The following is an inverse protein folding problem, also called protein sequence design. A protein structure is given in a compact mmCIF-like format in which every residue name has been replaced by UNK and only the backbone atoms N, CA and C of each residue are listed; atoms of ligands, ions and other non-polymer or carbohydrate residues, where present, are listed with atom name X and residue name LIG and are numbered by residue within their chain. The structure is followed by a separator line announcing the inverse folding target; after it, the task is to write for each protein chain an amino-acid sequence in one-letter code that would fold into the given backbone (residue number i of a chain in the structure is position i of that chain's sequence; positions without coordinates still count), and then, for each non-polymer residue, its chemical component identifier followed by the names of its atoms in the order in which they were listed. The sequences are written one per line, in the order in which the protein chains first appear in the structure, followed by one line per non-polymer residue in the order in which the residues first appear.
data_IF_504458631540
#
_entry.id   IF_504458631540
#
_cell.length_a   1.000
_cell.length_b   1.000
_cell.length_c   1.000
_cell.angle_alpha   90.00
_cell.angle_beta   90.00
_cell.angle_gamma   90.00
#
_symmetry.space_group_name_H-M   'P 1'
#
loop_
_entity.id
_entity.type
_entity.pdbx_description
1 polymer ?
#
# COMPACT_ATOMS: atom_id res chain seq x y z
N UNK A 1 30.18 18.62 34.25
CA UNK A 1 29.75 17.78 34.83
C UNK A 1 29.36 16.62 33.60
N UNK A 2 30.20 16.30 32.63
CA UNK A 2 29.66 14.86 31.70
C UNK A 2 28.77 13.69 32.65
N UNK A 3 27.27 13.41 32.29
CA UNK A 3 26.51 13.07 33.03
C UNK A 3 26.50 11.48 32.09
N UNK A 4 27.51 10.35 32.48
CA UNK A 4 27.21 9.18 32.04
C UNK A 4 26.41 8.24 32.56
N UNK A 5 25.68 7.97 31.30
CA UNK A 5 24.73 7.32 31.56
C UNK A 5 24.33 5.92 31.06
N UNK A 6 24.54 4.72 31.53
CA UNK A 6 24.53 2.99 31.52
C UNK A 6 23.04 2.47 31.18
N UNK A 7 22.61 2.12 30.07
CA UNK A 7 21.87 1.54 29.80
C UNK A 7 21.79 -0.32 29.86
N UNK A 8 21.40 -0.83 30.69
CA UNK A 8 21.31 -2.78 30.37
C UNK A 8 20.21 -3.12 30.43
N UNK A 9 20.30 -3.75 29.11
CA UNK A 9 19.22 -4.53 29.37
C UNK A 9 19.36 -6.55 28.96
N UNK A 10 18.75 -7.29 29.22
CA UNK A 10 18.86 -8.80 29.27
C UNK A 10 17.56 -9.57 29.25
N UNK A 11 17.41 -10.22 28.45
CA UNK A 11 16.55 -11.27 28.20
C UNK A 11 17.14 -12.28 27.97
N UNK A 12 16.15 -14.00 27.94
CA UNK A 12 16.59 -15.24 27.36
C UNK A 12 15.31 -16.08 26.50
N UNK A 13 16.08 -16.33 25.54
CA UNK A 13 15.60 -17.10 24.49
C UNK A 13 15.91 -18.69 24.80
N UNK A 14 15.07 -19.63 24.58
CA UNK A 14 15.00 -21.16 24.71
C UNK A 14 14.18 -21.63 23.40
N UNK A 15 15.24 -22.00 22.39
CA UNK A 15 14.01 -22.90 21.16
C UNK A 15 14.49 -24.36 21.18
N UNK A 16 13.68 -25.29 20.31
CA UNK A 16 13.62 -26.50 20.69
C UNK A 16 12.94 -26.93 18.83
N UNK A 17 13.99 -27.82 18.25
CA UNK A 17 13.16 -27.98 16.96
C UNK A 17 13.07 -29.41 16.62
N UNK A 18 11.72 -29.89 16.52
CA UNK A 18 11.47 -31.63 16.05
C UNK A 18 11.91 -31.42 14.80
N UNK A 19 12.29 -32.34 14.37
CA UNK A 19 11.52 -32.92 12.81
C UNK A 19 11.97 -34.36 12.22
N UNK A 20 10.89 -34.51 11.56
CA UNK A 20 10.95 -36.34 10.66
C UNK A 20 10.66 -35.89 9.19
N UNK A 21 11.66 -37.38 8.76
CA UNK A 21 10.93 -37.59 7.64
C UNK A 21 10.90 -38.76 7.12
N UNK A 22 9.75 -39.01 6.21
CA UNK A 22 9.51 -40.19 5.81
C UNK A 22 9.26 -40.56 4.28
N UNK A 23 10.09 -41.08 4.25
CA UNK A 23 9.93 -41.89 2.37
C UNK A 23 9.97 -43.11 2.05
N UNK A 24 8.60 -43.06 0.91
CA UNK A 24 7.90 -44.76 0.83
C UNK A 24 7.97 -44.53 -0.63
N UNK A 25 8.85 -46.11 -1.07
CA UNK A 25 8.87 -46.34 -2.92
C UNK A 25 10.05 -44.88 -3.80
N UNK A 26 10.20 -43.81 -2.26
CA UNK A 26 11.02 -42.74 -3.15
C UNK A 26 9.61 -41.95 -4.12
N UNK A 27 8.28 -42.53 -3.85
CA UNK A 27 7.43 -41.62 -4.41
C UNK A 27 6.94 -40.27 -3.92
N UNK A 28 6.33 -40.83 -2.35
CA UNK A 28 5.76 -40.00 -1.42
C UNK A 28 6.46 -39.99 -0.46
N UNK A 29 6.97 -38.66 -0.34
CA UNK A 29 7.87 -38.19 1.25
C UNK A 29 6.70 -37.20 1.96
N UNK A 30 6.89 -37.14 3.59
CA UNK A 30 6.39 -36.53 4.05
C UNK A 30 7.33 -35.91 5.18
N UNK A 31 7.74 -34.55 5.35
CA UNK A 31 8.35 -34.21 6.38
C UNK A 31 7.50 -33.14 7.40
N UNK A 32 7.66 -33.92 8.52
CA UNK A 32 7.08 -33.16 9.86
C UNK A 32 8.35 -32.23 10.61
N UNK A 33 7.89 -30.87 10.99
CA UNK A 33 8.61 -30.61 11.74
C UNK A 33 7.69 -29.91 12.92
N UNK A 34 8.40 -29.29 13.49
CA UNK A 34 7.99 -28.38 15.09
C UNK A 34 9.12 -27.56 15.76
N UNK A 35 8.74 -26.62 15.80
CA UNK A 35 9.18 -26.23 16.88
C UNK A 35 8.55 -25.35 17.41
N UNK A 36 9.57 -25.42 19.04
CA UNK A 36 8.93 -24.63 20.50
C UNK A 36 9.94 -23.43 20.77
N UNK A 37 9.44 -22.78 21.14
CA UNK A 37 10.15 -20.97 21.65
C UNK A 37 9.59 -20.71 22.53
N UNK A 38 10.60 -20.45 23.33
CA UNK A 38 10.35 -19.60 25.01
C UNK A 38 11.09 -18.48 24.75
N UNK A 39 10.62 -17.27 25.15
CA UNK A 39 11.48 -16.20 25.42
C UNK A 39 10.56 -15.47 26.80
N UNK A 40 11.37 -15.08 27.21
CA UNK A 40 11.24 -13.80 29.03
C UNK A 40 11.24 -12.67 28.75
N UNK A 41 10.71 -11.82 27.18
CA UNK A 41 10.12 -11.01 26.88
C UNK A 41 8.49 -10.83 26.93
N UNK A 42 8.10 -12.21 27.02
CA UNK A 42 6.21 -12.60 27.54
C UNK A 42 6.39 -12.20 28.68
N UNK A 43 4.95 -11.89 28.49
CA UNK A 43 4.30 -12.02 30.28
C UNK A 43 3.76 -13.40 30.13
N UNK A 44 3.95 -14.05 31.85
CA UNK A 44 3.11 -15.22 31.98
C UNK A 44 2.06 -15.47 31.52
N UNK A 45 1.99 -16.90 31.25
CA UNK A 45 1.40 -17.30 30.42
C UNK A 45 1.70 -17.19 28.97
N UNK A 46 2.32 -16.79 28.66
CA UNK A 46 2.53 -16.67 26.86
C UNK A 46 3.78 -16.69 26.67
N UNK A 47 4.58 -16.98 27.10
CA UNK A 47 6.71 -17.28 26.78
C UNK A 47 6.85 -18.57 26.14
N UNK A 48 5.75 -19.11 25.74
CA UNK A 48 5.59 -20.40 25.33
C UNK A 48 5.23 -20.27 23.53
N UNK A 49 6.10 -20.52 22.50
CA UNK A 49 4.88 -20.88 21.41
C UNK A 49 5.48 -21.66 20.58
N UNK A 50 4.30 -22.51 19.51
CA UNK A 50 4.63 -24.03 19.69
C UNK A 50 4.18 -23.50 17.59
N UNK A 51 5.09 -24.13 16.64
CA UNK A 51 5.25 -23.61 15.71
C UNK A 51 5.58 -24.94 14.85
N UNK A 52 4.41 -25.63 14.69
CA UNK A 52 4.34 -26.79 13.52
C UNK A 52 4.50 -26.74 12.23
N UNK A 53 5.05 -27.64 11.77
CA UNK A 53 4.89 -27.44 9.88
C UNK A 53 5.22 -28.99 9.38
N UNK A 54 4.08 -29.18 8.18
CA UNK A 54 4.42 -30.20 7.31
C UNK A 54 4.42 -30.50 6.19
N UNK A 55 4.78 -31.21 5.27
CA UNK A 55 5.06 -30.81 4.05
C UNK A 55 5.17 -32.55 3.20
N UNK A 56 4.38 -32.18 2.24
CA UNK A 56 4.65 -33.78 1.60
C UNK A 56 5.01 -33.02 -0.23
N UNK A 57 5.68 -34.31 -0.49
CA UNK A 57 5.82 -34.69 -1.99
C UNK A 57 6.03 -36.12 -2.49
N UNK A 58 4.78 -35.62 -3.64
CA UNK A 58 4.31 -36.66 -4.64
C UNK A 58 5.20 -36.65 -6.10
N UNK A 59 5.94 -37.93 -6.39
CA UNK A 59 6.83 -38.08 -7.36
C UNK A 59 5.37 -38.46 -8.36
N UNK A 60 4.82 -37.85 -9.45
CA UNK A 60 3.59 -38.41 -10.20
C UNK A 60 4.01 -39.00 -11.03
N UNK A 61 5.31 -38.95 -11.47
CA UNK A 61 5.95 -39.57 -12.88
C UNK A 61 6.54 -40.67 -12.65
N UNK A 62 6.69 -41.02 -11.24
CA UNK A 62 7.22 -42.49 -11.10
C UNK A 62 5.80 -43.62 -10.92
N UNK A 63 4.70 -42.66 -10.97
CA UNK A 63 3.17 -43.82 -11.27
C UNK A 63 3.06 -44.21 -12.45
N UNK A 64 2.84 -45.39 -12.29
CA UNK A 64 2.24 -46.44 -13.67
C UNK A 64 1.60 -45.42 -14.69
N UNK A 65 0.26 -45.19 -14.43
CA UNK A 65 -0.31 -44.38 -14.72
C UNK A 65 0.42 -43.09 -15.71
N UNK A 66 1.56 -42.85 -15.65
CA UNK A 66 2.33 -41.81 -16.18
C UNK A 66 3.18 -42.24 -17.16
N UNK A 67 3.13 -43.66 -17.05
CA UNK A 67 4.15 -44.32 -18.33
C UNK A 67 3.79 -43.58 -19.38
N UNK A 68 2.88 -43.45 -20.09
CA UNK A 68 2.86 -42.79 -21.74
C UNK A 68 3.37 -41.17 -21.98
N UNK A 69 2.99 -40.76 -20.67
CA UNK A 69 3.86 -39.57 -20.64
C UNK A 69 4.88 -38.93 -20.52
N UNK A 70 6.06 -39.89 -20.30
CA UNK A 70 7.15 -39.79 -19.23
C UNK A 70 8.19 -39.51 -20.95
N UNK A 71 7.76 -39.50 -22.32
CA UNK A 71 8.58 -38.87 -23.18
C UNK A 71 8.48 -37.73 -23.63
N UNK A 72 7.72 -37.26 -23.02
CA UNK A 72 6.98 -35.61 -22.87
C UNK A 72 7.83 -35.09 -21.82
N UNK A 73 6.86 -35.58 -20.65
CA UNK A 73 7.26 -35.11 -19.52
C UNK A 73 8.25 -36.15 -18.16
N UNK A 74 9.34 -35.45 -18.41
CA UNK A 74 10.37 -36.65 -17.06
C UNK A 74 10.25 -36.70 -16.19
N UNK A 75 9.97 -35.44 -15.17
CA UNK A 75 9.64 -35.25 -14.25
C UNK A 75 8.42 -34.29 -13.69
N UNK A 76 7.33 -35.23 -12.99
CA UNK A 76 6.25 -33.99 -12.51
C UNK A 76 6.09 -34.61 -10.61
N UNK A 77 6.65 -33.40 -10.33
CA UNK A 77 5.94 -33.92 -8.05
C UNK A 77 5.15 -32.72 -8.12
N UNK A 78 4.53 -33.18 -7.18
CA UNK A 78 3.36 -32.24 -6.34
C UNK A 78 4.24 -31.63 -4.83
N UNK A 79 4.03 -30.69 -4.38
CA UNK A 79 4.52 -30.62 -2.85
C UNK A 79 3.48 -29.32 -1.90
N UNK A 80 2.83 -30.26 -1.74
CA UNK A 80 2.01 -29.03 -0.21
C UNK A 80 2.67 -29.30 0.58
N UNK A 81 2.72 -27.84 1.16
CA UNK A 81 2.83 -27.77 2.65
C UNK A 81 2.20 -26.62 3.48
N UNK A 82 2.30 -26.85 4.97
CA UNK A 82 1.83 -25.98 5.69
C UNK A 82 2.18 -26.24 7.18
N UNK A 83 2.76 -24.50 7.07
CA UNK A 83 3.42 -24.35 8.53
C UNK A 83 2.87 -22.93 9.45
N UNK A 84 3.39 -22.85 10.56
CA UNK A 84 2.99 -22.04 11.75
C UNK A 84 5.02 -21.22 11.66
N UNK A 85 5.32 -19.96 11.79
CA UNK A 85 5.90 -19.27 11.99
C UNK A 85 5.71 -17.98 13.20
N UNK A 86 6.44 -18.58 13.69
CA UNK A 86 6.68 -17.46 15.20
C UNK A 86 7.42 -16.14 15.17
N UNK A 87 7.29 -15.14 15.49
CA UNK A 87 8.11 -13.61 15.58
C UNK A 87 7.77 -13.08 16.66
N UNK A 88 8.65 -12.38 17.59
CA UNK A 88 8.98 -12.51 18.90
C UNK A 88 9.53 -10.37 18.62
N UNK A 89 9.11 -9.98 17.72
CA UNK A 89 9.94 -8.29 17.16
C UNK A 89 9.82 -7.61 18.12
N UNK A 90 9.73 -7.29 19.37
CA UNK A 90 9.00 -5.62 19.85
C UNK A 90 10.39 -5.71 21.11
N UNK A 91 10.56 -4.43 21.77
CA UNK A 91 11.62 -4.00 22.51
C UNK A 91 11.15 -4.49 24.18
N UNK A 92 12.41 -4.81 24.93
CA UNK A 92 12.36 -5.45 25.96
C UNK A 92 11.35 -4.44 27.19
N UNK A 93 11.08 -5.18 28.12
CA UNK A 93 10.80 -4.84 29.34
C UNK A 93 9.18 -4.18 29.10
N UNK A 94 8.27 -4.29 27.88
CA UNK A 94 7.17 -3.84 27.63
C UNK A 94 5.95 -4.86 29.08
N UNK A 95 6.67 -5.74 29.16
CA UNK A 95 5.93 -6.40 30.45
C UNK A 95 6.07 -5.68 31.70
N UNK A 96 6.70 -4.94 32.16
CA UNK A 96 7.04 -4.30 33.77
C UNK A 96 5.99 -2.71 33.25
N UNK A 97 6.27 -2.11 34.70
CA UNK A 97 6.11 -1.11 34.44
C UNK A 97 7.20 -0.28 34.40
N UNK A 98 7.55 0.67 33.59
CA UNK A 98 8.82 1.28 33.63
C UNK A 98 8.87 3.04 34.17
N UNK A 99 9.33 3.76 35.46
CA UNK A 99 9.07 4.83 35.44
C UNK A 99 10.16 5.59 35.70
N UNK A 100 10.10 6.82 34.84
CA UNK A 100 10.99 8.21 34.28
C UNK A 100 10.66 9.56 35.33
N UNK A 101 11.89 10.18 35.74
CA UNK A 101 11.53 11.35 36.47
C UNK A 101 10.79 12.13 35.93
N UNK A 102 10.06 12.91 36.70
CA UNK A 102 9.45 13.77 35.82
C UNK A 102 9.73 15.26 36.98
N UNK A 103 9.36 16.37 36.81
CA UNK A 103 9.91 17.79 37.15
C UNK A 103 9.46 17.70 38.84
N UNK A 104 10.30 18.35 39.39
CA UNK A 104 10.52 18.34 40.50
C UNK A 104 9.58 19.15 41.62
N UNK A 105 8.66 18.20 42.67
CA UNK A 105 7.59 19.02 43.45
C UNK A 105 8.27 19.42 44.68
N UNK A 106 8.10 19.87 45.44
CA UNK A 106 8.36 20.47 47.02
C UNK A 106 10.16 20.27 46.61
N UNK A 107 10.75 20.41 45.67
CA UNK A 107 12.08 19.71 45.99
C UNK A 107 12.90 18.20 45.85
N UNK A 108 11.53 17.52 45.57
CA UNK A 108 12.21 16.40 45.64
C UNK A 108 11.86 15.87 44.17
N UNK A 109 12.00 14.92 43.14
CA UNK A 109 12.53 14.60 41.95
C UNK A 109 10.94 13.60 41.87
N UNK A 110 10.05 14.03 41.49
CA UNK A 110 8.99 13.33 41.17
C UNK A 110 8.97 12.05 39.92
N UNK A 111 8.22 11.07 40.26
CA UNK A 111 8.54 10.22 38.85
C UNK A 111 6.97 9.77 38.51
N UNK A 112 7.09 9.46 37.13
CA UNK A 112 5.58 9.04 36.43
C UNK A 112 5.71 7.34 35.55
N UNK A 113 4.74 7.03 35.56
CA UNK A 113 4.85 5.80 34.38
C UNK A 113 5.59 6.28 33.15
N UNK A 114 6.24 5.66 32.35
CA UNK A 114 6.77 6.18 31.03
C UNK A 114 6.20 5.30 30.15
N UNK A 115 5.54 3.69 30.41
CA UNK A 115 4.79 2.87 29.57
C UNK A 115 3.77 2.67 30.41
N UNK A 116 2.60 2.11 29.55
CA UNK A 116 1.34 1.11 29.51
C UNK A 116 2.37 -0.33 30.02
N UNK A 117 1.74 -1.25 31.21
CA UNK A 117 2.29 -2.37 31.06
C UNK A 117 1.89 -3.15 30.26
N UNK A 118 2.23 -4.19 29.19
CA UNK A 118 1.34 -5.02 28.41
C UNK A 118 1.75 -6.16 29.52
N UNK A 119 1.11 -7.04 29.81
CA UNK A 119 0.76 -8.52 30.27
C UNK A 119 0.17 -9.12 29.18
N UNK A 120 -0.48 -9.37 27.86
CA UNK A 120 -1.10 -10.32 27.26
C UNK A 120 -0.41 -9.86 25.93
N UNK A 121 0.77 -9.53 25.53
CA UNK A 121 1.59 -9.78 24.68
C UNK A 121 2.30 -11.16 24.13
N UNK A 122 1.77 -12.24 22.76
CA UNK A 122 1.74 -13.00 22.37
C UNK A 122 2.95 -13.22 21.35
N UNK A 123 3.34 -14.42 21.07
CA UNK A 123 3.71 -14.63 19.60
C UNK A 123 3.07 -14.18 19.01
N UNK A 124 3.20 -13.58 17.23
CA UNK A 124 3.31 -13.01 16.04
C UNK A 124 3.05 -14.42 15.50
N UNK A 125 1.89 -15.38 14.70
CA UNK A 125 1.70 -16.43 14.45
C UNK A 125 1.68 -16.24 12.75
N UNK A 126 2.29 -16.32 11.92
CA UNK A 126 2.06 -16.14 10.29
C UNK A 126 1.67 -17.85 9.89
N UNK A 127 1.02 -18.18 9.70
CA UNK A 127 0.53 -19.29 8.90
C UNK A 127 0.52 -19.35 7.45
N UNK A 128 1.12 -20.49 6.47
CA UNK A 128 1.59 -20.86 5.74
C UNK A 128 1.12 -21.98 4.87
N UNK A 129 0.69 -21.54 3.62
CA UNK A 129 0.28 -22.45 2.71
C UNK A 129 1.77 -22.81 1.60
N UNK A 130 1.80 -23.72 1.55
CA UNK A 130 2.86 -23.88 -0.26
C UNK A 130 2.21 -25.11 -0.96
N UNK A 131 1.88 -24.30 -2.07
CA UNK A 131 1.84 -25.66 -3.18
C UNK A 131 2.86 -25.33 -4.23
N UNK A 132 3.58 -26.51 -4.50
CA UNK A 132 5.08 -26.60 -5.64
C UNK A 132 4.57 -27.61 -6.28
N UNK A 133 5.20 -27.38 -7.52
CA UNK A 133 5.28 -28.57 -8.41
C UNK A 133 6.52 -27.70 -9.37
N UNK A 134 7.10 -29.81 -9.13
CA UNK A 134 8.20 -29.64 -9.81
C UNK A 134 7.82 -30.57 -11.49
N UNK A 135 8.44 -29.39 -12.79
CA UNK A 135 7.78 -30.01 -14.11
C UNK A 135 9.41 -30.17 -14.62
N UNK A 136 9.79 -31.28 -14.99
CA UNK A 136 10.54 -31.44 -16.39
C UNK A 136 9.97 -32.08 -17.80
N UNK A 137 10.43 -31.00 -18.55
CA UNK A 137 10.02 -31.57 -20.17
C UNK A 137 11.32 -31.94 -21.22
N UNK A 138 11.04 -32.81 -21.81
CA UNK A 138 11.56 -33.20 -22.98
C UNK A 138 12.87 -33.63 -22.72
N UNK A 139 13.04 -35.04 -22.14
CA UNK A 139 14.11 -35.80 -21.34
C UNK A 139 14.85 -34.37 -20.19
N UNK A 140 14.58 -33.82 -19.41
CA UNK A 140 15.00 -32.45 -18.66
C UNK A 140 15.63 -31.26 -19.31
N UNK A 141 15.04 -31.28 -20.57
CA UNK A 141 15.20 -30.03 -21.20
C UNK A 141 14.68 -28.57 -20.89
N UNK A 142 13.82 -29.07 -20.09
CA UNK A 142 13.06 -27.87 -19.10
C UNK A 142 13.05 -28.35 -17.71
N UNK A 143 13.07 -27.53 -16.96
CA UNK A 143 13.37 -27.64 -15.69
C UNK A 143 12.23 -26.22 -14.79
N UNK A 144 11.27 -26.84 -14.20
CA UNK A 144 10.15 -25.85 -13.86
C UNK A 144 9.57 -26.38 -12.11
N UNK A 145 9.53 -25.02 -11.13
CA UNK A 145 8.99 -25.13 -10.31
C UNK A 145 7.87 -24.08 -9.91
N UNK A 146 7.02 -24.57 -9.23
CA UNK A 146 5.69 -23.40 -9.06
C UNK A 146 5.75 -23.77 -7.27
N UNK A 147 5.65 -22.65 -6.82
CA UNK A 147 5.86 -22.58 -4.96
C UNK A 147 4.48 -21.62 -4.66
N UNK A 148 4.06 -21.48 -3.72
CA UNK A 148 3.26 -20.56 -3.02
C UNK A 148 3.94 -19.77 -2.17
N UNK A 149 4.54 -18.75 -2.06
CA UNK A 149 5.29 -17.94 -0.99
C UNK A 149 5.04 -18.04 0.01
N UNK A 150 5.77 -18.39 1.20
CA UNK A 150 5.43 -17.45 2.56
C UNK A 150 6.00 -16.73 2.95
N UNK A 151 5.76 -15.10 2.47
CA UNK A 151 6.26 -14.49 3.27
C UNK A 151 5.61 -13.43 4.00
N UNK A 152 5.93 -13.59 4.96
CA UNK A 152 5.43 -12.16 6.08
C UNK A 152 6.87 -11.43 6.18
N UNK A 153 6.63 -10.28 5.73
CA UNK A 153 7.73 -8.85 5.57
C UNK A 153 7.25 -7.78 6.68
N UNK A 154 6.52 -7.55 7.25
CA UNK A 154 5.73 -6.79 8.05
C UNK A 154 6.14 -6.61 9.43
N UNK A 155 7.35 -5.61 9.53
CA UNK A 155 8.01 -5.69 11.34
C UNK A 155 7.80 -4.32 12.08
N UNK A 156 6.31 -3.72 11.79
CA UNK A 156 6.14 -2.31 12.61
C UNK A 156 4.73 -2.32 12.64
N UNK A 157 4.23 -3.51 12.99
CA UNK A 157 2.57 -3.28 13.72
C UNK A 157 3.59 -3.04 15.79
N UNK A 158 2.91 -2.09 16.36
CA UNK A 158 3.46 -1.97 17.74
C UNK A 158 3.17 -3.27 18.14
N UNK A 159 4.07 -3.21 19.51
CA UNK A 159 4.51 -4.72 20.39
C UNK A 159 3.04 -5.07 20.67
N UNK A 160 1.95 -4.96 20.64
CA UNK A 160 0.75 -5.89 20.59
C UNK A 160 0.49 -6.92 19.56
N UNK A 161 -0.30 -8.13 19.88
CA UNK A 161 -0.96 -8.90 18.70
C UNK A 161 -2.05 -8.54 18.42
N UNK A 162 -2.57 -7.26 17.26
CA UNK A 162 -3.48 -6.32 17.35
C UNK A 162 -4.47 -7.00 16.16
N UNK A 163 -3.71 -7.68 15.29
CA UNK A 163 -4.44 -8.19 14.14
C UNK A 163 -3.91 -9.20 13.49
N UNK A 164 -4.96 -9.56 12.47
CA UNK A 164 -4.36 -11.02 11.85
C UNK A 164 -4.19 -10.39 10.26
N UNK A 165 -3.54 -11.09 9.37
CA UNK A 165 -2.86 -10.94 8.05
C UNK A 165 -3.08 -12.05 7.45
N UNK A 166 -3.24 -12.20 6.22
CA UNK A 166 -3.14 -13.18 5.57
C UNK A 166 -2.86 -12.74 4.42
N UNK A 167 -1.58 -14.25 4.12
CA UNK A 167 -0.62 -13.76 2.51
C UNK A 167 -0.95 -15.17 1.41
N UNK A 168 -1.44 -15.04 0.27
CA UNK A 168 -2.02 -15.45 -0.30
C UNK A 168 -0.93 -15.74 -1.84
N UNK A 169 -0.22 -16.54 -2.35
CA UNK A 169 0.44 -16.38 -4.04
C UNK A 169 0.95 -17.78 -4.28
N UNK A 170 1.44 -16.96 -5.57
CA UNK A 170 2.27 -18.50 -5.73
C UNK A 170 3.18 -18.01 -7.02
N UNK A 171 4.24 -18.73 -6.93
CA UNK A 171 5.67 -18.61 -7.84
C UNK A 171 5.99 -19.55 -8.52
N UNK A 172 6.55 -19.40 -10.02
CA UNK A 172 6.71 -19.88 -11.14
C UNK A 172 8.57 -19.80 -11.13
N UNK A 173 8.85 -20.93 -11.20
CA UNK A 173 10.40 -21.09 -11.98
C UNK A 173 10.60 -21.64 -13.15
N UNK A 174 11.06 -21.32 -14.11
CA UNK A 174 11.38 -21.86 -15.04
C UNK A 174 12.72 -21.80 -15.99
N UNK A 175 13.75 -22.85 -15.62
CA UNK A 175 15.25 -22.87 -16.61
C UNK A 175 15.02 -24.45 -17.45
N UNK A 176 15.43 -23.31 -18.32
CA UNK A 176 16.17 -24.65 -19.60
C UNK A 176 17.49 -24.74 -19.54
N UNK A 177 17.45 -26.06 -19.83
CA UNK A 177 19.53 -26.27 -20.10
C UNK A 177 19.89 -25.91 -21.42
N UNK A 178 19.36 -26.26 -22.29
CA UNK A 178 19.26 -25.92 -23.64
C UNK A 178 17.96 -25.58 -24.59
N UNK A 179 17.35 -24.45 -24.52
CA UNK A 179 15.97 -24.58 -24.76
C UNK A 179 15.98 -24.68 -26.72
N UNK A 180 17.26 -24.22 -27.41
CA UNK A 180 17.33 -24.52 -28.68
C UNK A 180 18.66 -24.80 -28.93
N UNK A 181 19.36 -25.66 -29.91
CA UNK A 181 20.61 -26.03 -29.75
C UNK A 181 20.75 -26.75 -31.22
N UNK A 182 21.71 -26.31 -32.41
CA UNK A 182 22.24 -25.91 -33.80
C UNK A 182 23.94 -25.79 -34.12
N UNK A 183 24.50 -26.85 -34.09
CA UNK A 183 25.34 -26.91 -34.13
C UNK A 183 26.68 -26.31 -33.11
N UNK A 184 26.98 -25.46 -33.37
CA UNK A 184 27.55 -24.64 -32.02
C UNK A 184 27.09 -23.55 -31.41
N UNK A 185 25.62 -23.15 -31.74
CA UNK A 185 24.68 -22.18 -31.20
C UNK A 185 23.64 -23.35 -30.32
N UNK A 186 23.52 -22.31 -29.15
CA UNK A 186 22.68 -22.76 -28.27
C UNK A 186 22.15 -21.31 -27.37
N UNK A 187 21.14 -21.91 -26.33
CA UNK A 187 20.56 -20.88 -26.13
C UNK A 187 19.77 -21.55 -24.25
N UNK A 188 19.61 -20.77 -23.44
CA UNK A 188 18.98 -20.93 -21.79
C UNK A 188 18.25 -20.00 -21.97
N UNK A 189 16.90 -20.52 -21.39
CA UNK A 189 16.04 -19.32 -20.82
C UNK A 189 16.04 -19.56 -19.66
N UNK A 190 15.60 -18.62 -18.53
CA UNK A 190 15.57 -18.34 -17.76
C UNK A 190 14.00 -17.40 -17.26
N UNK A 191 13.30 -18.24 -16.12
CA UNK A 191 12.15 -17.40 -15.81
C UNK A 191 11.60 -17.48 -14.87
N UNK A 192 11.21 -16.17 -13.72
CA UNK A 192 10.24 -16.47 -12.93
C UNK A 192 9.73 -15.30 -12.49
N UNK A 193 8.52 -15.99 -11.90
CA UNK A 193 7.79 -14.96 -11.15
C UNK A 193 6.67 -15.50 -10.25
N UNK A 194 6.10 -14.30 -9.03
CA UNK A 194 5.74 -13.96 -8.35
C UNK A 194 4.38 -13.58 -8.27
N UNK A 195 3.99 -14.42 -7.46
CA UNK A 195 2.30 -13.39 -7.00
C UNK A 195 2.02 -13.49 -5.61
N UNK A 196 1.74 -12.34 -5.17
CA UNK A 196 1.83 -12.22 -3.70
C UNK A 196 0.64 -11.16 -2.94
N UNK A 197 -0.49 -11.44 -3.16
CA UNK A 197 -2.06 -10.99 -2.02
C UNK A 197 -1.63 -10.95 -0.90
N UNK A 198 -1.50 -9.69 -0.31
CA UNK A 198 -1.39 -9.54 1.04
C UNK A 198 -3.01 -9.06 1.56
N UNK A 199 -3.59 -9.80 2.76
CA UNK A 199 -5.39 -8.81 2.93
C UNK A 199 -5.17 -9.14 4.82
N UNK A 200 -5.05 -8.02 5.07
CA UNK A 200 -5.72 -7.74 6.78
C UNK A 200 -6.81 -8.09 7.04
N UNK A 201 -7.07 -9.64 7.43
CA UNK A 201 -8.15 -9.50 8.17
C UNK A 201 -9.02 -9.74 9.36
N UNK A 202 -8.04 -9.27 9.92
CA UNK A 202 -8.39 -8.39 11.60
C UNK A 202 -7.72 -7.61 12.28
N UNK A 203 -8.41 -6.92 12.75
CA UNK A 203 -7.46 -5.65 13.52
C UNK A 203 -8.36 -5.10 14.90
N UNK A 204 -7.62 -5.02 15.85
CA UNK A 204 -8.36 -4.52 16.76
C UNK A 204 -9.24 -3.01 17.00
N UNK A 205 -10.40 -2.50 17.47
CA UNK A 205 -10.85 -1.68 17.02
C UNK A 205 -10.07 -0.22 17.38
N UNK A 206 -9.05 -0.48 18.54
CA UNK A 206 -8.84 0.98 19.12
C UNK A 206 -7.53 1.27 18.25
N UNK A 207 -6.92 0.02 17.80
CA UNK A 207 -5.74 -0.05 16.59
C UNK A 207 -6.01 0.69 15.35
N UNK A 208 -7.58 0.27 15.00
CA UNK A 208 -8.25 0.69 13.70
C UNK A 208 -8.42 2.34 13.95
N UNK A 209 -8.77 2.62 14.54
CA UNK A 209 -9.42 4.23 15.34
C UNK A 209 -7.68 4.72 15.08
N UNK A 210 -6.93 4.42 15.85
CA UNK A 210 -5.42 5.13 16.22
C UNK A 210 -4.71 5.30 14.55
N UNK A 211 -5.00 4.26 13.92
CA UNK A 211 -4.58 4.49 12.34
C UNK A 211 -5.33 4.99 11.16
N UNK A 212 -6.26 4.94 11.69
CA UNK A 212 -7.63 5.91 10.48
C UNK A 212 -7.92 7.53 11.27
N UNK A 213 -7.55 7.88 12.60
CA UNK A 213 -7.71 9.03 12.81
C UNK A 213 -6.51 9.87 12.45
N UNK A 214 -6.92 11.13 11.71
CA UNK A 214 -6.20 12.29 11.33
C UNK A 214 -4.74 12.22 10.77
N UNK A 215 -5.09 12.81 9.85
CA UNK A 215 -3.67 13.51 8.99
C UNK A 215 -3.18 15.05 10.11
N UNK A 216 -1.73 14.24 10.09
CA UNK A 216 -1.16 15.38 11.22
C UNK A 216 -0.42 16.30 10.00
N UNK A 217 -1.30 16.89 10.22
CA UNK A 217 -0.27 18.73 9.21
C UNK A 217 0.47 19.12 10.04
N UNK A 218 0.78 19.02 11.85
CA UNK A 218 1.37 19.80 12.37
C UNK A 218 3.15 19.86 11.97
N UNK A 219 3.53 19.20 11.17
CA UNK A 219 4.79 18.87 10.92
C UNK A 219 4.92 20.01 9.51
N UNK A 220 4.01 20.24 8.81
CA UNK A 220 4.47 20.68 7.63
C UNK A 220 4.81 20.09 6.26
N UNK A 221 5.24 18.38 6.74
CA UNK A 221 5.18 17.17 5.63
C UNK A 221 3.67 16.51 5.86
N UNK A 222 3.25 16.84 4.30
CA UNK A 222 2.07 15.71 4.22
C UNK A 222 2.64 14.05 4.49
N UNK A 223 2.40 13.79 5.78
CA UNK A 223 2.08 12.30 6.09
C UNK A 223 1.69 11.16 5.33
N UNK A 224 2.32 10.42 4.58
CA UNK A 224 1.29 9.62 3.45
C UNK A 224 0.38 8.75 4.53
N UNK A 225 -1.20 8.69 4.53
CA UNK A 225 -1.56 8.24 5.78
C UNK A 225 -1.85 6.85 5.73
N UNK A 226 -1.23 6.67 7.27
CA UNK A 226 -1.15 5.35 7.48
C UNK A 226 -2.44 4.22 7.74
N UNK A 227 -3.66 4.34 7.19
CA UNK A 227 -4.70 4.04 7.18
C UNK A 227 -4.90 2.35 6.86
N UNK A 228 -5.55 1.86 7.63
CA UNK A 228 -5.00 0.15 7.67
C UNK A 228 -6.75 -0.31 7.41
N UNK A 229 -7.33 -0.84 6.04
CA UNK A 229 -8.65 -1.04 6.46
C UNK A 229 -8.53 -2.69 6.58
N UNK A 230 -9.51 -3.60 7.35
CA UNK A 230 -9.57 -4.91 6.83
C UNK A 230 -10.06 -5.42 5.21
N UNK A 231 -9.99 -6.12 4.88
CA UNK A 231 -9.81 -6.37 3.70
C UNK A 231 -8.98 -6.12 2.32
N UNK A 232 -8.36 -5.46 2.92
CA UNK A 232 -7.23 -4.77 2.15
C UNK A 232 -5.99 -4.98 2.11
N UNK A 233 -4.83 -4.81 1.59
CA UNK A 233 -3.56 -4.79 1.72
C UNK A 233 -2.65 -4.26 2.68
N UNK A 234 -1.88 -4.77 3.49
CA UNK A 234 -1.32 -3.65 4.33
C UNK A 234 -0.16 -3.03 3.63
N UNK A 235 0.20 -1.47 3.87
CA UNK A 235 0.89 -0.69 2.96
C UNK A 235 -0.32 -0.26 1.60
N UNK A 236 -1.32 -0.39 1.95
CA UNK A 236 -2.59 0.47 1.19
C UNK A 236 -2.04 1.67 1.23
N UNK A 237 -2.33 2.47 0.15
CA UNK A 237 -2.64 3.99 -0.46
C UNK A 237 -3.85 4.31 0.04
N UNK A 238 -4.39 5.36 0.87
CA UNK A 238 -5.66 5.77 1.13
C UNK A 238 -5.01 7.71 0.60
N UNK A 239 -6.43 8.14 -0.15
CA UNK A 239 -6.32 9.34 -0.06
C UNK A 239 -7.93 9.82 -0.26
N UNK A 240 -7.56 10.85 -0.79
CA UNK A 240 -9.33 11.62 -1.73
C UNK A 240 -9.27 11.32 -3.51
N UNK A 241 -10.33 11.75 -3.94
CA UNK A 241 -10.27 11.44 -4.95
C UNK A 241 -10.42 12.33 -5.48
N UNK A 242 -9.88 12.77 -6.93
CA UNK A 242 -9.35 14.05 -7.70
C UNK A 242 -10.30 13.97 -8.27
N UNK A 243 -10.83 15.18 -8.76
CA UNK A 243 -12.22 15.21 -9.56
C UNK A 243 -11.91 16.49 -10.81
N UNK A 244 -10.88 17.67 -10.61
CA UNK A 244 -10.08 18.33 -11.36
C UNK A 244 -10.39 19.29 -10.56
N UNK A 245 -10.84 20.61 -10.94
CA UNK A 245 -10.91 21.99 -10.18
C UNK A 245 -11.74 23.00 -10.68
N UNK A 246 -12.11 23.78 -8.99
CA UNK A 246 -13.57 24.51 -9.52
C UNK A 246 -13.11 25.45 -10.62
N UNK A 247 -13.88 25.38 -11.99
CA UNK A 247 -13.90 26.68 -13.10
C UNK A 247 -14.16 28.00 -12.32
N UNK A 248 -15.26 27.81 -11.61
CA UNK A 248 -15.79 29.14 -11.03
C UNK A 248 -16.33 29.25 -9.57
N UNK A 249 -16.05 30.55 -8.64
CA UNK A 249 -16.30 30.70 -7.55
C UNK A 249 -18.04 30.19 -7.37
N UNK A 250 -18.08 30.24 -6.11
CA UNK A 250 -19.54 30.01 -5.38
C UNK A 250 -20.39 31.37 -5.57
N UNK A 251 -19.89 32.84 -5.69
CA UNK A 251 -21.19 33.75 -5.67
C UNK A 251 -20.43 34.76 -6.72
N UNK A 252 -20.50 34.00 -8.32
CA UNK A 252 -20.06 34.60 -9.38
C UNK A 252 -20.97 35.63 -9.50
N UNK A 253 -21.12 36.79 -9.95
CA UNK A 253 -22.68 37.55 -10.40
C UNK A 253 -22.50 37.33 -11.69
N UNK A 254 -23.67 36.72 -12.10
CA UNK A 254 -24.22 36.28 -13.38
C UNK A 254 -24.56 34.45 -13.09
N UNK A 255 -24.46 33.83 -11.95
CA UNK A 255 -25.07 32.42 -11.88
C UNK A 255 -26.52 32.54 -11.87
N UNK A 256 -27.05 31.67 -12.41
CA UNK A 256 -28.46 30.81 -13.27
C UNK A 256 -28.92 29.93 -12.61
N UNK A 257 -29.85 29.37 -11.97
CA UNK A 257 -30.58 28.14 -11.05
C UNK A 257 -31.55 27.73 -12.73
N UNK A 258 -31.22 26.37 -13.08
CA UNK A 258 -32.52 26.33 -13.89
C UNK A 258 -33.04 25.51 -13.31
N UNK A 259 -34.23 25.79 -12.79
CA UNK A 259 -35.15 24.50 -11.73
C UNK A 259 -35.66 23.42 -12.52
N UNK A 260 -35.87 23.68 -14.09
CA UNK A 260 -36.44 22.79 -14.38
C UNK A 260 -35.22 21.05 -14.87
N UNK A 261 -34.36 21.60 -14.99
CA UNK A 261 -33.36 20.81 -14.95
C UNK A 261 -32.40 20.60 -14.01
N UNK A 262 -32.98 21.05 -12.71
CA UNK A 262 -31.63 21.21 -11.77
C UNK A 262 -30.13 21.51 -12.11
N UNK A 263 -29.75 22.31 -13.23
CA UNK A 263 -28.69 22.75 -13.58
C UNK A 263 -28.12 24.13 -13.25
N UNK A 264 -26.75 24.28 -13.29
CA UNK A 264 -25.94 25.65 -13.00
C UNK A 264 -25.77 26.64 -13.63
N UNK A 265 -25.76 27.71 -13.91
CA UNK A 265 -25.46 28.07 -15.31
C UNK A 265 -24.61 29.45 -14.58
N UNK A 266 -23.21 29.48 -15.08
CA UNK A 266 -22.38 30.71 -15.35
C UNK A 266 -23.00 31.59 -16.83
N UNK A 267 -23.03 32.78 -16.64
CA UNK A 267 -22.78 33.88 -17.64
C UNK A 267 -22.20 35.13 -17.68
N UNK A 268 -21.40 35.51 -18.62
CA UNK A 268 -20.84 36.25 -18.99
C UNK A 268 -21.38 37.88 -18.43
N UNK A 269 -20.87 39.10 -18.37
CA UNK A 269 -21.27 40.24 -18.02
C UNK A 269 -21.63 40.59 -19.93
N UNK A 270 -22.75 41.33 -19.73
CA UNK A 270 -23.16 41.77 -21.06
C UNK A 270 -22.20 43.49 -21.04
N UNK A 271 -22.15 43.86 -22.19
CA UNK A 271 -21.90 44.95 -22.18
C UNK A 271 -22.53 46.46 -21.56
N UNK A 272 -23.30 46.16 -20.63
CA UNK A 272 -24.30 47.58 -20.36
C UNK A 272 -23.97 46.75 -18.92
N UNK A 273 -23.11 45.75 -18.45
CA UNK A 273 -22.81 45.08 -17.02
C UNK A 273 -24.27 44.63 -16.54
N UNK A 274 -24.99 44.06 -16.97
CA UNK A 274 -26.06 42.99 -16.79
C UNK A 274 -25.65 42.30 -17.06
N UNK A 275 -26.25 41.05 -16.68
CA UNK A 275 -25.98 38.85 -16.93
C UNK A 275 -27.10 38.47 -17.47
N UNK A 276 -26.89 37.76 -18.59
CA UNK A 276 -28.09 37.04 -19.14
C UNK A 276 -28.00 35.95 -18.96
N UNK A 277 -28.98 34.98 -18.68
CA UNK A 277 -29.00 33.27 -18.96
C UNK A 277 -27.94 32.98 -20.41
N UNK A 278 -26.69 32.42 -20.23
CA UNK A 278 -26.12 31.82 -21.48
C UNK A 278 -26.53 30.42 -20.77
N UNK A 279 -27.15 29.27 -21.49
CA UNK A 279 -27.68 28.09 -21.82
C UNK A 279 -26.52 27.46 -22.38
N UNK A 280 -25.59 27.35 -22.97
CA UNK A 280 -24.17 27.17 -23.88
C UNK A 280 -23.26 27.12 -22.74
N UNK A 281 -23.30 27.98 -21.52
CA UNK A 281 -22.18 27.96 -20.69
C UNK A 281 -22.87 27.30 -19.61
N UNK A 282 -23.76 26.16 -19.84
CA UNK A 282 -24.11 25.45 -18.44
C UNK A 282 -22.98 24.42 -18.10
N UNK A 283 -22.04 24.60 -17.39
CA UNK A 283 -21.10 23.66 -16.68
C UNK A 283 -21.60 23.29 -15.10
N UNK A 284 -22.66 22.97 -14.84
CA UNK A 284 -22.70 22.62 -13.68
C UNK A 284 -21.95 21.99 -12.54
N UNK A 285 -20.65 21.81 -13.07
CA UNK A 285 -19.81 21.01 -12.52
C UNK A 285 -18.70 21.62 -12.01
N UNK A 286 -18.87 22.88 -11.78
CA UNK A 286 -17.41 23.85 -11.86
C UNK A 286 -17.44 24.49 -10.82
N UNK A 287 -18.57 24.67 -10.17
CA UNK A 287 -18.98 25.77 -8.93
C UNK A 287 -18.52 24.54 -7.90
N UNK A 288 -18.23 25.65 -6.31
CA UNK A 288 -18.02 24.40 -5.61
C UNK A 288 -19.23 24.23 -4.84
N UNK A 289 -21.01 23.56 -5.28
CA UNK A 289 -21.85 23.47 -5.07
C UNK A 289 -22.05 21.93 -4.25
N UNK A 290 -22.63 21.86 -3.41
CA UNK A 290 -23.43 20.70 -2.70
C UNK A 290 -24.50 19.59 -3.46
N UNK A 291 -24.15 18.81 -4.04
CA UNK A 291 -24.66 17.73 -4.94
C UNK A 291 -25.02 16.33 -4.02
N UNK A 292 -26.45 16.27 -4.17
CA UNK A 292 -26.52 14.78 -3.72
C UNK A 292 -26.35 13.71 -4.62
N UNK A 293 -26.75 12.48 -4.19
CA UNK A 293 -26.07 11.35 -5.13
C UNK A 293 -26.34 11.27 -6.56
N UNK A 294 -27.80 11.65 -6.41
CA UNK A 294 -28.20 12.12 -7.82
C UNK A 294 -27.99 13.13 -8.57
N UNK A 295 -27.00 13.79 -8.23
CA UNK A 295 -26.62 15.34 -8.75
C UNK A 295 -27.25 16.41 -8.94
N UNK A 296 -28.48 16.12 -8.00
CA UNK A 296 -29.13 17.24 -8.08
C UNK A 296 -28.48 18.48 -6.56
N UNK A 297 -28.93 20.05 -6.93
CA UNK A 297 -27.89 20.97 -6.02
C UNK A 297 -28.88 20.75 -4.75
N UNK A 298 -28.07 20.83 -3.59
CA UNK A 298 -28.55 21.19 -2.40
C UNK A 298 -29.01 22.16 -1.77
N UNK A 299 -29.88 23.04 -1.43
CA UNK A 299 -30.38 24.09 -0.59
C UNK A 299 -30.57 24.21 0.48
N UNK A 300 -29.68 25.46 0.94
CA UNK A 300 -30.42 26.12 2.24
C UNK A 300 -31.33 26.42 2.65
N UNK A 301 -31.63 26.44 3.69
CA UNK A 301 -33.51 26.87 4.73
C UNK A 301 -33.65 28.12 4.15
N UNK A 302 -33.12 28.67 3.44
CA UNK A 302 -33.40 29.95 2.60
C UNK A 302 -33.19 29.85 0.87
N UNK A 303 -33.37 28.87 0.74
CA UNK A 303 -32.86 28.58 -0.97
C UNK A 303 -32.11 28.56 -1.50
N UNK A 304 -30.97 29.21 -0.53
CA UNK A 304 -29.38 29.40 -1.92
C UNK A 304 -28.62 27.90 -2.04
N UNK A 305 -28.31 27.57 -2.83
CA UNK A 305 -27.32 26.59 -3.27
C UNK A 305 -26.46 26.11 -1.82
N UNK A 306 -26.05 24.85 -1.15
CA UNK A 306 -25.37 24.47 -0.24
C UNK A 306 -23.96 24.94 -0.99
N UNK A 307 -23.00 25.40 -0.49
CA UNK A 307 -21.39 25.55 -0.35
C UNK A 307 -20.89 24.33 -0.23
N UNK A 308 -19.92 23.86 -0.49
CA UNK A 308 -18.81 22.78 -0.20
C UNK A 308 -18.16 23.00 0.46
N UNK A 309 -17.29 22.43 1.46
CA UNK A 309 -16.37 22.76 2.91
C UNK A 309 -15.81 21.63 2.80
N UNK A 310 -14.54 22.28 3.02
CA UNK A 310 -13.49 21.34 3.55
C UNK A 310 -13.13 21.57 5.33
N UNK A 311 -13.13 20.51 5.65
CA UNK A 311 -14.02 20.13 7.46
C UNK A 311 -12.99 18.87 7.98
N UNK A 312 -11.76 19.41 7.56
CA UNK A 312 -11.02 18.22 8.05
C UNK A 312 -9.42 19.02 9.02
N UNK A 313 -8.85 18.15 10.01
CA UNK A 313 -7.68 18.60 10.73
C UNK A 313 -8.00 19.91 11.97
N UNK A 314 -9.12 20.13 11.80
CA UNK A 314 -9.18 21.55 12.88
C UNK A 314 -9.84 22.45 11.64
N UNK A 315 -9.95 22.56 10.37
CA UNK A 315 -9.72 23.47 9.48
C UNK A 315 -11.02 23.67 8.88
N UNK A 316 -11.93 24.27 8.72
CA UNK A 316 -13.05 25.02 7.84
C UNK A 316 -13.02 25.59 7.34
N UNK A 317 -12.97 25.52 5.91
CA UNK A 317 -12.65 26.32 4.69
C UNK A 317 -13.68 25.87 3.71
N UNK A 318 -14.51 27.41 3.30
CA UNK A 318 -15.83 27.22 1.69
C UNK A 318 -14.44 26.91 0.75
N UNK A 319 -14.76 25.85 -0.02
CA UNK A 319 -14.40 26.13 -1.71
C UNK A 319 -15.37 27.29 -2.30
N UNK A 320 -13.93 27.43 -3.38
CA UNK A 320 -14.07 28.94 -4.02
C UNK A 320 -13.29 28.28 -5.49
N UNK A 321 -13.95 29.02 -6.54
CA UNK A 321 -13.30 29.11 -7.95
C UNK A 321 -11.60 28.80 -7.74
N UNK A 322 -10.82 28.04 -8.66
CA UNK A 322 -9.74 26.93 -8.57
C UNK A 322 -9.30 26.83 -7.29
N UNK A 323 -9.79 26.24 -6.29
CA UNK A 323 -9.71 24.90 -5.88
C UNK A 323 -9.87 23.79 -5.96
N UNK A 324 -9.30 22.44 -6.02
CA UNK A 324 -9.36 21.43 -6.09
C UNK A 324 -10.90 21.00 -5.97
N UNK A 325 -11.40 20.21 -6.66
CA UNK A 325 -12.84 19.17 -6.51
C UNK A 325 -12.26 17.60 -6.47
N UNK A 326 -12.34 17.61 -4.67
CA UNK A 326 -12.63 16.14 -4.45
C UNK A 326 -14.02 15.43 -4.53
N UNK A 327 -14.02 14.26 -4.50
CA UNK A 327 -15.16 13.19 -4.39
C UNK A 327 -15.87 13.59 -3.32
N UNK A 328 -17.02 13.59 -2.95
CA UNK A 328 -17.68 13.95 -1.79
C UNK A 328 -18.48 12.56 -1.62
N UNK A 329 -17.74 11.35 -1.04
CA UNK A 329 -18.21 9.92 -1.17
C UNK A 329 -19.34 9.36 -0.63
N UNK A 330 -19.69 10.20 0.90
CA UNK A 330 -21.17 10.14 1.72
C UNK A 330 -22.34 11.28 1.49
N UNK A 331 -21.86 12.02 0.28
CA UNK A 331 -22.51 13.46 -0.31
C UNK A 331 -23.40 14.38 0.97
N UNK A 332 -22.49 14.45 1.77
CA UNK A 332 -22.63 15.50 3.29
C UNK A 332 -22.39 16.93 2.77
N UNK A 333 -21.71 17.47 1.82
CA UNK A 333 -20.99 18.51 0.95
C UNK A 333 -19.98 19.00 2.12
N UNK A 334 -19.53 18.01 2.67
CA UNK A 334 -18.14 18.44 3.79
C UNK A 334 -17.39 17.08 3.01
N UNK A 335 -15.93 18.27 2.54
CA UNK A 335 -14.43 17.37 2.43
C UNK A 335 -13.76 16.85 4.00
N UNK A 336 -14.10 15.78 4.30
CA UNK A 336 -13.22 15.05 5.44
C UNK A 336 -12.67 13.81 5.53
N UNK A 337 -12.60 12.98 6.82
CA UNK A 337 -11.97 11.63 7.06
C UNK A 337 -12.75 10.62 6.28
N UNK A 338 -14.13 10.72 6.33
CA UNK A 338 -15.57 9.98 5.47
C UNK A 338 -14.96 10.00 4.18
N UNK A 339 -14.32 10.71 3.37
CA UNK A 339 -14.10 10.81 1.61
C UNK A 339 -12.58 10.41 0.88
N UNK A 340 -12.07 9.86 2.61
CA UNK A 340 -10.82 8.93 2.10
C UNK A 340 -11.35 7.53 1.61
N UNK A 341 -10.56 6.78 0.73
CA UNK A 341 -10.94 5.82 0.08
C UNK A 341 -9.52 5.46 -0.19
N UNK A 342 -9.59 3.72 -0.71
CA UNK A 342 -8.38 3.30 -0.59
C UNK A 342 -8.00 3.51 -2.62
N UNK A 343 -6.91 3.94 -3.13
CA UNK A 343 -6.59 4.44 -4.09
C UNK A 343 -5.37 3.17 -4.57
N UNK A 344 -4.62 2.40 -4.13
CA UNK A 344 -4.24 0.89 -4.96
C UNK A 344 -3.10 0.64 -3.43
N UNK A 345 -2.21 0.06 -3.97
CA UNK A 345 -1.28 -0.21 -2.91
C UNK A 345 -0.08 -0.34 -3.62
N UNK A 346 1.01 0.06 -2.58
CA UNK A 346 2.78 0.12 -2.87
C UNK A 346 2.89 -1.50 -2.81
N UNK A 347 1.96 -2.55 -2.63
CA UNK A 347 3.19 -4.19 -3.31
C UNK A 347 2.61 -4.47 -4.66
N UNK A 348 3.43 -4.86 -5.10
CA UNK A 348 2.96 -5.40 -7.04
C UNK A 348 2.12 -6.89 -6.80
N UNK A 349 1.64 -6.73 -7.51
CA UNK A 349 0.65 -7.88 -7.89
C UNK A 349 1.16 -9.31 -8.54
N UNK A 350 2.32 -8.43 -8.97
CA UNK A 350 3.07 -9.98 -10.06
C UNK A 350 4.89 -8.98 -9.69
N UNK A 351 5.89 -9.91 -9.66
CA UNK A 351 7.14 -9.53 -9.82
C UNK A 351 7.77 -10.87 -10.58
N UNK A 352 8.70 -10.38 -10.80
CA UNK A 352 9.87 -11.24 -11.50
C UNK A 352 10.84 -10.70 -12.40
N UNK A 353 11.00 -12.11 -12.95
CA UNK A 353 12.36 -11.54 -13.77
C UNK A 353 12.55 -12.84 -15.01
N UNK A 354 13.12 -12.70 -16.23
CA UNK A 354 13.58 -13.12 -17.31
C UNK A 354 15.18 -12.80 -17.99
N UNK A 355 15.28 -14.20 -18.35
CA UNK A 355 16.81 -13.26 -18.61
C UNK A 355 16.96 -14.98 -19.83
N UNK A 356 17.89 -14.48 -21.21
CA UNK A 356 18.12 -15.59 -22.13
C UNK A 356 20.19 -15.54 -22.05
N UNK A 357 20.41 -16.34 -22.42
CA UNK A 357 21.84 -16.34 -22.73
C UNK A 357 22.02 -17.60 -23.99
N UNK A 358 22.85 -16.99 -24.76
CA UNK A 358 23.03 -17.16 -25.89
C UNK A 358 24.61 -17.68 -26.22
N UNK A 359 24.98 -18.70 -26.52
CA UNK A 359 26.28 -19.43 -26.55
C UNK A 359 26.33 -19.75 -28.01
N UNK A 360 28.01 -19.02 -28.52
CA UNK A 360 27.96 -19.65 -29.70
C UNK A 360 29.76 -19.93 -29.53
N UNK A 361 29.45 -21.69 -29.72
CA UNK A 361 31.35 -21.59 -29.99
C UNK A 361 32.07 -21.32 -28.08
N UNK A 362 32.85 -20.37 -28.48
CA UNK A 362 33.67 -20.44 -27.15
C UNK A 362 33.24 -18.40 -26.85
N UNK A 363 31.90 -17.85 -27.38
CA UNK A 363 31.08 -16.44 -26.86
C UNK A 363 30.08 -17.04 -26.24
N UNK A 364 29.74 -16.37 -24.99
CA UNK A 364 28.58 -16.47 -24.21
C UNK A 364 27.95 -14.85 -24.29
N UNK A 365 26.97 -15.14 -24.56
CA UNK A 365 25.76 -13.57 -24.33
C UNK A 365 24.63 -14.21 -23.35
N UNK A 366 24.95 -13.20 -21.89
CA UNK A 366 23.74 -13.33 -20.88
C UNK A 366 23.53 -12.26 -20.42
N UNK A 367 21.78 -12.26 -20.48
CA UNK A 367 20.80 -10.85 -20.28
C UNK A 367 20.37 -11.50 -18.95
N UNK A 368 19.83 -10.08 -18.21
CA UNK A 368 18.93 -10.49 -17.33
C UNK A 368 17.79 -9.22 -17.18
N UNK A 369 16.71 -9.29 -16.84
CA UNK A 369 15.54 -8.46 -16.85
C UNK A 369 14.59 -8.39 -15.86
N UNK A 370 14.19 -7.85 -15.12
CA UNK A 370 13.11 -7.80 -13.82
C UNK A 370 11.83 -6.72 -13.86
N UNK A 371 11.09 -6.92 -13.64
CA UNK A 371 9.80 -6.52 -13.56
C UNK A 371 8.73 -6.58 -12.65
N UNK A 372 8.05 -5.56 -12.30
CA UNK A 372 7.01 -5.29 -11.49
C UNK A 372 5.90 -5.13 -11.95
N UNK A 373 4.57 -5.09 -11.63
CA UNK A 373 3.29 -5.09 -12.00
C UNK A 373 2.44 -4.90 -11.53
N UNK A 374 1.48 -3.57 -11.27
CA UNK A 374 0.31 -3.51 -10.45
C UNK A 374 0.55 -2.75 -9.36
N UNK A 375 1.64 -2.31 -8.65
CA UNK A 375 2.09 -1.52 -7.61
C UNK A 375 1.84 -0.37 -8.20
N UNK A 376 1.56 0.89 -6.97
CA UNK A 376 1.19 2.33 -7.28
C UNK A 376 2.17 2.91 -6.08
N UNK A 377 2.21 4.16 -6.43
CA UNK A 377 3.63 4.94 -5.51
C UNK A 377 2.67 6.34 -5.73
N UNK A 378 3.17 6.69 -4.64
CA UNK A 378 2.80 8.18 -4.32
C UNK A 378 3.88 9.02 -5.17
N UNK A 379 4.16 10.23 -5.93
CA UNK A 379 4.46 10.54 -6.40
C UNK A 379 4.82 12.16 -5.50
N UNK A 380 5.50 12.32 -4.38
CA UNK A 380 5.64 13.33 -3.49
C UNK A 380 6.40 14.14 -3.80
N UNK A 381 7.40 14.05 -5.16
CA UNK A 381 8.11 15.11 -5.64
C UNK A 381 7.22 15.65 -6.22
N UNK A 382 6.52 15.53 -7.20
CA UNK A 382 5.71 16.47 -8.09
C UNK A 382 4.71 16.86 -6.95
N UNK A 383 3.89 16.25 -5.95
CA UNK A 383 2.86 17.01 -4.52
C UNK A 383 4.18 18.21 -4.64
N UNK A 384 5.05 18.09 -4.33
CA UNK A 384 5.74 19.03 -3.42
C UNK A 384 6.25 20.10 -4.82
N UNK A 385 6.93 20.16 -5.95
CA UNK A 385 7.12 21.22 -6.71
C UNK A 385 5.54 21.58 -7.70
N UNK A 386 4.29 21.12 -7.37
CA UNK A 386 3.32 21.81 -7.50
C UNK A 386 2.62 22.36 -6.08
N UNK A 387 3.25 22.42 -5.26
CA UNK A 387 2.90 23.12 -4.51
C UNK A 387 3.06 24.61 -4.35
N UNK A 388 2.06 25.44 -4.25
CA UNK A 388 2.19 27.09 -4.63
C UNK A 388 1.71 28.07 -3.68
N UNK A 389 2.12 27.37 -2.09
CA UNK A 389 1.98 27.84 -0.98
C UNK A 389 3.26 29.23 -0.63
N UNK A 390 4.68 28.11 -0.93
CA UNK A 390 5.90 29.06 -0.24
C UNK A 390 6.90 29.39 -1.59
N UNK A 391 8.07 30.55 -1.33
CA UNK A 391 8.75 30.57 -2.64
C UNK A 391 9.61 29.31 -3.22
N UNK A 392 9.34 28.01 -2.73
CA UNK A 392 10.35 27.24 -3.33
C UNK A 392 10.04 26.82 -4.91
N UNK A 393 11.27 26.64 -5.78
CA UNK A 393 11.30 25.70 -6.92
C UNK A 393 9.99 24.96 -7.21
N UNK A 394 9.26 25.24 -8.39
CA UNK A 394 8.20 24.82 -8.51
C UNK A 394 8.50 24.41 -9.96
N UNK A 395 7.48 23.38 -10.38
CA UNK A 395 7.19 22.73 -12.03
C UNK A 395 6.77 23.65 -12.44
N UNK A 396 7.24 23.32 -13.90
CA UNK A 396 6.64 24.34 -15.33
C UNK A 396 4.92 24.35 -14.84
N UNK A 397 4.49 23.28 -14.60
CA UNK A 397 2.94 22.82 -14.77
C UNK A 397 1.99 23.79 -14.15
N UNK A 398 2.95 24.55 -12.92
CA UNK A 398 2.07 25.73 -12.10
C UNK A 398 1.72 26.63 -13.05
N UNK A 399 2.48 26.65 -14.45
CA UNK A 399 2.03 27.96 -14.97
C UNK A 399 0.46 27.75 -15.59
N UNK A 400 0.34 26.62 -15.25
CA UNK A 400 -1.05 26.37 -16.16
C UNK A 400 -2.06 26.98 -14.81
N UNK A 401 -1.76 26.96 -13.45
CA UNK A 401 -2.98 27.29 -12.68
C UNK A 401 -3.90 28.29 -13.28
N UNK A 402 -5.08 27.65 -12.17
CA UNK A 402 -6.33 28.70 -12.54
C UNK A 402 -6.35 29.94 -12.02
N UNK A 403 -6.63 31.14 -12.58
CA UNK A 403 -6.34 32.28 -12.45
C UNK A 403 -7.83 33.15 -12.42
N UNK A 404 -8.73 32.41 -13.02
CA UNK A 404 -9.98 33.67 -13.59
C UNK A 404 -11.22 32.70 -13.74
N UNK A 405 -12.68 32.96 -12.95
CA UNK A 405 -13.38 32.03 -13.77
C UNK A 405 -13.70 31.54 -14.82
N UNK A 406 -14.52 30.47 -14.86
CA UNK A 406 -14.22 30.00 -16.25
C UNK A 406 -13.37 29.65 -17.13
N UNK A 407 -11.90 29.45 -16.65
CA UNK A 407 -10.86 28.60 -17.06
C UNK A 407 -11.09 26.87 -16.43
N UNK A 408 -11.05 26.89 -17.85
CA UNK A 408 -10.33 24.76 -17.69
C UNK A 408 -9.40 24.63 -16.99
N UNK A 409 -8.73 23.61 -16.12
CA UNK A 409 -7.29 23.70 -15.93
C UNK A 409 -7.63 22.18 -14.79
N UNK A 410 -6.66 21.69 -14.69
CA UNK A 410 -6.12 20.36 -13.67
C UNK A 410 -5.26 21.02 -12.99
N UNK A 411 -4.59 22.20 -12.66
CA UNK A 411 -3.71 22.98 -11.65
C UNK A 411 -4.68 24.08 -11.03
N UNK A 412 -4.22 23.71 -9.45
CA UNK A 412 -5.07 24.66 -8.77
C UNK A 412 -4.62 26.28 -8.53
N UNK A 413 -5.58 27.06 -8.08
CA UNK A 413 -5.07 28.38 -7.71
C UNK A 413 -4.01 28.47 -6.75
N UNK A 414 -3.04 29.13 -6.82
CA UNK A 414 -1.90 29.56 -5.82
C UNK A 414 -2.34 29.90 -4.62
N UNK A 415 -2.12 29.28 -3.17
CA UNK A 415 -3.02 29.68 -2.13
C UNK A 415 -1.34 30.32 -1.47
N UNK A 416 -1.47 31.41 -0.58
CA UNK A 416 -0.68 31.86 0.31
C UNK A 416 -1.27 30.82 2.05
N UNK A 417 0.38 30.75 2.26
CA UNK A 417 -0.44 30.08 3.84
C UNK A 417 -0.91 31.09 4.94
N UNK A 418 -1.08 32.26 4.47
CA UNK A 418 -1.83 33.52 4.96
C UNK A 418 -3.27 33.14 4.64
N UNK A 419 -3.51 32.93 3.80
CA UNK A 419 -5.08 33.18 3.14
C UNK A 419 -5.26 31.63 4.03
N UNK A 420 -4.41 30.41 3.75
CA UNK A 420 -4.97 28.86 4.11
C UNK A 420 -4.70 28.95 5.34
N UNK A 421 -4.24 29.73 6.57
CA UNK A 421 -4.56 29.28 7.79
C UNK A 421 -3.30 28.49 7.86
N UNK A 422 -2.36 28.14 6.70
CA UNK A 422 -0.98 26.85 6.43
C UNK A 422 -1.74 25.89 6.38
N UNK A 423 -3.17 25.37 5.97
CA UNK A 423 -3.74 24.24 5.07
C UNK A 423 -3.65 24.29 3.63
N UNK A 424 -3.16 23.30 3.13
CA UNK A 424 -2.63 22.85 1.33
C UNK A 424 -4.52 22.26 1.21
N UNK A 425 -5.04 22.58 1.33
CA UNK A 425 -6.30 21.71 0.72
C UNK A 425 -6.43 21.53 -0.51
N UNK A 426 -5.59 22.10 -1.49
CA UNK A 426 -5.60 22.01 -2.94
C UNK A 426 -4.48 21.12 -2.92
N UNK A 427 -3.80 19.97 -2.17
CA UNK A 427 -2.61 19.38 -2.25
C UNK A 427 -2.70 18.59 -1.51
N UNK A 428 -4.07 17.97 -1.36
CA UNK A 428 -4.22 16.47 0.10
C UNK A 428 -3.72 15.45 -1.32
N UNK A 429 -3.15 14.17 0.11
CA UNK A 429 -2.86 13.03 -0.58
C UNK A 429 -4.24 12.43 -1.76
N UNK A 430 -4.03 12.59 -2.69
CA UNK A 430 -4.87 11.76 -3.79
C UNK A 430 -4.90 11.03 -4.50
N UNK A 431 -5.56 10.38 -5.51
CA UNK A 431 -5.17 9.59 -6.55
C UNK A 431 -4.60 10.86 -7.86
N UNK A 432 -4.37 11.91 -7.81
CA UNK A 432 -3.67 13.33 -8.37
C UNK A 432 -2.26 12.91 -8.64
N UNK A 433 -2.02 11.93 -7.56
CA UNK A 433 -0.55 11.74 -7.05
C UNK A 433 0.14 10.51 -7.08
N UNK A 434 -1.47 9.62 -7.16
CA UNK A 434 -0.85 8.42 -7.30
C UNK A 434 -0.26 7.36 -9.07
N UNK A 435 0.39 7.26 -8.82
CA UNK A 435 1.21 6.59 -10.19
C UNK A 435 1.33 5.40 -10.08
N UNK A 436 1.44 4.81 -11.25
CA UNK A 436 1.81 3.19 -11.96
C UNK A 436 3.05 3.47 -11.53
N UNK A 437 3.39 1.86 -10.50
CA UNK A 437 4.77 2.02 -10.18
C UNK A 437 5.25 0.40 -11.11
N UNK A 438 4.57 0.26 -12.12
CA UNK A 438 5.00 -0.87 -12.95
C UNK A 438 6.59 -0.74 -13.88
N UNK A 439 7.32 -1.00 -14.28
CA UNK A 439 8.85 -1.59 -14.62
C UNK A 439 9.09 -2.34 -15.25
N UNK A 440 9.80 -2.42 -15.97
CA UNK A 440 10.90 -3.40 -17.13
C UNK A 440 12.09 -2.98 -16.65
N UNK A 441 13.04 -3.66 -16.44
CA UNK A 441 14.24 -3.29 -16.20
C UNK A 441 15.51 -3.95 -16.66
N UNK A 442 15.97 -3.69 -17.69
CA UNK A 442 17.28 -4.37 -17.95
C UNK A 442 18.12 -4.14 -17.05
N UNK A 443 18.93 -5.35 -16.62
CA UNK A 443 19.60 -5.33 -15.33
C UNK A 443 21.16 -5.56 -15.45
N UNK A 444 21.49 -6.33 -16.87
CA UNK A 444 22.49 -6.21 -17.36
C UNK A 444 22.74 -6.89 -18.24
N UNK A 445 23.73 -6.88 -19.21
CA UNK A 445 24.42 -8.13 -20.28
C UNK A 445 25.96 -8.36 -19.68
N UNK A 446 26.09 -9.82 -20.19
CA UNK A 446 27.66 -10.18 -19.77
C UNK A 446 27.79 -11.02 -21.20
N UNK A 447 29.39 -9.75 -21.91
CA UNK A 447 30.07 -11.59 -22.66
C UNK A 447 31.20 -11.86 -21.95
N UNK A 448 30.58 -13.11 -22.40
CA UNK A 448 32.18 -13.74 -22.32
C UNK A 448 33.11 -14.67 -23.16
#
# INVERSE_FOLDING_TARGET
MENMWTNQSQWRSVYMTYSGHYSYKSKYMFDISARVDGSTKFGDGHKWGFFPGVSARWNISDEPFFEPLKKVVSMLAFRPGYGITGLANFGEGLIYNQYGTYNSYNGTTAMKPTNLRLTNIRWEKTKSWNLGFNLNLFEDLINSSVSVPSTSGYTSLSAANVGKMENEGWELYVNTRELFKVGKFSTVFRFNFAQNINTVTEMDASVLAANNSDFDYSGGNEQVLKRVQIGHALGGIYGFRYKGVYAYDYKHNGYFIDDTKNEFYMSEPNADGTYSRNTAAATGKTAPIVRDSKGNVVYDKNGNPLQMVYNYGGINHKFEGGDVIYEDVNYDGQIDELDIVYLGSSNPKVSGGFGIDFNYGRWTLKTNFNFRIGNKIINLARMYAEDMRTNKNQSAAVNHRWRTNGQETEIPRALSTKVSGGANYNALISDRYVEKGDYLRFQYFQIG
#
